data_IF_219067280643
#
_entry.id   IF_219067280643
#
_cell.length_a   1.000
_cell.length_b   1.000
_cell.length_c   1.000
_cell.angle_alpha   90.00
_cell.angle_beta   90.00
_cell.angle_gamma   90.00
#
_symmetry.space_group_name_H-M   'P 1'
#
loop_
_entity.id
_entity.type
_entity.pdbx_description
1 polymer ?
#
# COMPACT_ATOMS: atom_id res chain seq x y z
N UNK A 1 -19.34 -11.08 4.25
CA UNK A 1 -18.53 -9.78 4.11
C UNK A 1 -17.41 -10.70 2.78
N UNK A 2 -17.26 -9.52 1.77
CA UNK A 2 -16.04 -9.93 1.24
C UNK A 2 -15.06 -9.55 1.69
N UNK A 3 -13.80 -10.28 1.96
CA UNK A 3 -12.72 -10.25 2.17
C UNK A 3 -11.67 -9.36 1.00
N UNK A 4 -11.26 -8.57 1.39
CA UNK A 4 -11.00 -7.51 0.26
C UNK A 4 -9.50 -8.44 -0.10
N UNK A 5 -9.25 -7.89 -1.65
CA UNK A 5 -7.84 -8.77 -2.08
C UNK A 5 -6.86 -8.54 -1.34
N UNK A 6 -5.92 -9.61 -1.14
CA UNK A 6 -4.72 -9.94 -0.02
C UNK A 6 -3.46 -9.27 -1.32
N UNK A 7 -2.96 -8.76 -0.83
CA UNK A 7 -1.40 -8.60 -1.57
C UNK A 7 -0.21 -8.71 -1.11
N UNK A 8 0.18 -9.33 -0.97
CA UNK A 8 1.50 -10.24 -0.40
C UNK A 8 2.37 -9.44 -0.82
N UNK A 9 3.36 -9.20 0.04
CA UNK A 9 5.25 -8.60 -0.50
C UNK A 9 6.00 -9.77 0.05
N UNK A 10 7.18 -10.04 -0.05
CA UNK A 10 7.82 -11.40 -0.08
C UNK A 10 8.86 -10.01 1.03
N UNK A 11 8.83 -8.85 0.69
CA UNK A 11 10.02 -8.16 1.97
C UNK A 11 9.51 -6.40 1.67
N UNK A 12 9.76 -5.75 2.59
CA UNK A 12 9.51 -4.51 3.13
C UNK A 12 10.22 -3.36 2.28
N UNK A 13 11.13 -3.83 1.26
CA UNK A 13 12.00 -3.53 0.62
C UNK A 13 11.18 -3.29 -0.76
N UNK A 14 10.25 -4.69 -1.33
CA UNK A 14 9.56 -4.78 -2.42
C UNK A 14 8.28 -4.17 -2.27
N UNK A 15 7.42 -4.03 -1.00
CA UNK A 15 6.76 -2.95 -0.65
C UNK A 15 6.43 -1.56 -0.90
N UNK A 16 8.06 -1.15 -0.24
CA UNK A 16 8.41 0.32 -0.64
C UNK A 16 8.72 0.67 -1.90
N UNK A 17 9.67 -0.09 -3.12
CA UNK A 17 9.53 -0.22 -4.39
C UNK A 17 8.17 -0.13 -5.20
N UNK A 18 7.06 -0.70 -4.53
CA UNK A 18 5.84 -0.36 -5.37
C UNK A 18 4.86 0.63 -4.87
N UNK A 19 4.79 0.95 -4.01
CA UNK A 19 4.49 2.42 -3.36
C UNK A 19 5.21 3.73 -4.10
N UNK A 20 6.51 3.59 -3.87
CA UNK A 20 7.38 4.49 -5.08
C UNK A 20 6.66 4.50 -6.13
N UNK A 21 6.72 3.54 -6.61
CA UNK A 21 6.40 3.34 -8.14
C UNK A 21 4.82 3.91 -8.43
N UNK A 22 3.59 3.44 -7.53
CA UNK A 22 2.45 4.22 -7.36
C UNK A 22 2.75 6.02 -7.06
N UNK A 23 3.55 5.99 -6.19
CA UNK A 23 3.49 7.47 -5.96
C UNK A 23 4.30 8.31 -7.15
N UNK A 24 5.10 7.81 -7.67
CA UNK A 24 5.21 8.56 -8.71
C UNK A 24 4.50 8.87 -10.07
N UNK A 25 3.46 7.96 -10.38
CA UNK A 25 2.53 8.30 -11.22
C UNK A 25 1.72 8.42 -10.50
N UNK A 26 1.43 9.26 -9.65
CA UNK A 26 0.22 10.09 -8.89
C UNK A 26 0.84 11.42 -9.36
N UNK A 27 -0.61 12.56 -9.69
CA UNK A 27 0.11 13.69 -9.95
C UNK A 27 0.41 14.36 -8.91
N UNK A 28 0.36 14.52 -7.90
CA UNK A 28 0.55 14.41 -6.65
C UNK A 28 0.49 14.17 -5.29
N UNK A 29 0.85 14.69 -4.22
CA UNK A 29 1.12 13.86 -2.94
C UNK A 29 -0.52 13.37 -2.25
N UNK A 30 -1.21 14.57 -2.56
CA UNK A 30 -2.44 14.33 -2.43
C UNK A 30 -3.37 13.00 -2.98
N UNK A 31 -3.14 13.00 -3.99
CA UNK A 31 -3.47 12.36 -5.37
C UNK A 31 -3.16 10.49 -4.81
N UNK A 32 -2.06 10.48 -4.41
CA UNK A 32 -1.37 9.48 -3.61
C UNK A 32 -2.02 8.53 -2.56
N UNK A 33 -2.14 10.03 -1.87
CA UNK A 33 -3.26 10.16 -0.21
C UNK A 33 -4.64 9.36 -0.33
N UNK A 34 -5.36 9.81 -1.47
CA UNK A 34 -6.13 9.57 -1.64
C UNK A 34 -6.22 7.75 -2.14
N UNK A 35 -5.59 7.86 -3.20
CA UNK A 35 -5.71 6.55 -3.68
C UNK A 35 -5.64 5.02 -2.38
N UNK A 36 -4.54 5.51 -1.56
CA UNK A 36 -3.88 4.84 -0.80
C UNK A 36 -4.91 4.38 0.48
N UNK A 37 -5.92 5.44 0.72
CA UNK A 37 -6.63 4.91 1.78
C UNK A 37 -8.02 4.95 0.66
N UNK A 38 -8.25 4.80 -0.28
CA UNK A 38 -9.19 3.93 -1.25
C UNK A 38 -8.54 2.24 -1.32
N UNK A 39 -7.35 2.37 -1.64
CA UNK A 39 -6.75 1.09 -1.53
C UNK A 39 -6.90 -0.14 -0.57
N UNK A 40 -6.98 0.94 1.07
CA UNK A 40 -6.74 -0.07 2.17
C UNK A 40 -8.36 -0.40 2.30
N UNK A 41 -9.74 0.50 1.68
CA UNK A 41 -10.82 -0.39 1.99
C UNK A 41 -10.92 -1.34 1.64
N UNK A 42 -10.44 -1.81 0.37
CA UNK A 42 -10.85 -3.42 -0.66
C UNK A 42 -9.51 -4.20 -0.29
N UNK A 43 -8.51 -4.13 0.03
CA UNK A 43 -7.39 -4.62 0.29
C UNK A 43 -6.19 -4.62 1.05
N UNK A 44 -5.79 -5.78 1.05
CA UNK A 44 -5.13 -5.78 2.57
C UNK A 44 -3.34 -5.84 2.16
N UNK A 45 -2.77 -5.51 2.65
CA UNK A 45 -1.31 -5.93 2.20
C UNK A 45 -0.47 -6.65 3.64
N UNK A 46 0.48 -7.75 3.09
CA UNK A 46 1.04 -8.92 3.90
C UNK A 46 2.41 -7.98 3.65
N UNK A 47 3.45 -8.09 4.47
CA UNK A 47 4.57 -8.69 4.05
C UNK A 47 5.62 -9.26 5.09
N UNK A 48 6.01 -10.15 4.40
CA UNK A 48 6.69 -11.44 5.23
C UNK A 48 5.27 -12.73 6.02
N UNK A 49 4.11 -12.20 6.12
CA UNK A 49 3.35 -13.13 6.27
C UNK A 49 2.33 -11.88 7.51
N UNK A 50 2.89 -10.65 7.99
CA UNK A 50 2.29 -9.56 8.59
C UNK A 50 1.73 -8.99 7.73
N UNK A 51 0.05 -8.52 8.43
CA UNK A 51 -0.67 -7.35 8.08
C UNK A 51 -0.08 -6.27 7.88
N UNK A 52 -0.07 -5.34 6.93
CA UNK A 52 0.41 -4.09 6.87
C UNK A 52 -0.77 -3.01 6.76
N UNK A 53 -0.86 -2.11 7.77
CA UNK A 53 -1.94 -1.02 7.93
C UNK A 53 -1.86 0.23 6.46
N UNK A 54 -2.77 1.36 6.68
CA UNK A 54 -2.10 2.43 5.55
C UNK A 54 -1.07 3.33 6.22
N UNK A 55 -0.84 3.54 7.88
CA UNK A 55 0.18 4.10 8.14
C UNK A 55 1.32 3.72 8.02
N UNK A 56 1.38 2.19 8.34
CA UNK A 56 2.69 1.68 8.07
C UNK A 56 3.02 1.29 6.58
N UNK A 57 2.18 2.24 5.36
CA UNK A 57 2.72 2.35 4.24
C UNK A 57 3.18 3.92 3.99
N UNK A 58 2.32 4.29 4.48
CA UNK A 58 2.51 5.51 4.25
C UNK A 58 3.99 6.43 4.62
N UNK A 59 4.50 5.60 6.08
CA UNK A 59 6.00 6.12 6.67
C UNK A 59 6.85 5.31 5.75
N UNK A 60 6.65 4.56 4.60
CA UNK A 60 7.60 4.11 3.77
C UNK A 60 8.07 4.87 2.63
N UNK A 61 7.10 6.55 2.42
CA UNK A 61 7.21 6.95 1.49
C UNK A 61 8.22 8.48 2.07
#
# INVERSE_FOLDING_TARGET
>A
MAKGTEMAFPTVSALRSWLEEKNFWSESAEAYDEWLQEFFRYNIITVDGEEWDYWDCWELI
#
